data_IF_665276847226
#
_entry.id   IF_665276847226
#
_cell.length_a   1.000
_cell.length_b   1.000
_cell.length_c   1.000
_cell.angle_alpha   90.00
_cell.angle_beta   90.00
_cell.angle_gamma   90.00
#
_symmetry.space_group_name_H-M   'P 1'
#
loop_
_entity.id
_entity.type
_entity.pdbx_description
1 polymer ?
#
# COMPACT_ATOMS: atom_id res chain seq x y z
N UNK A 1 8.17 17.80 -1.77
CA UNK A 1 8.41 15.96 -1.34
C UNK A 1 7.16 15.71 -1.84
N UNK A 2 5.88 16.22 -0.70
CA UNK A 2 4.12 15.98 -1.21
C UNK A 2 3.86 15.60 -2.58
N UNK A 3 4.20 16.84 -3.11
CA UNK A 3 3.33 16.85 -5.11
C UNK A 3 4.29 15.73 -5.28
N UNK A 4 5.92 15.78 -5.33
CA UNK A 4 6.47 14.43 -6.42
C UNK A 4 5.73 13.00 -5.62
N UNK A 5 5.74 12.79 -5.11
CA UNK A 5 4.93 11.65 -4.19
C UNK A 5 3.60 11.32 -4.69
N UNK A 6 2.59 12.50 -4.45
CA UNK A 6 1.71 12.29 -4.81
C UNK A 6 1.45 12.00 -6.54
N UNK A 7 2.20 12.31 -7.68
CA UNK A 7 2.34 12.79 -9.10
C UNK A 7 3.01 11.60 -9.09
N UNK A 8 3.80 10.57 -8.70
CA UNK A 8 3.99 9.31 -9.12
C UNK A 8 3.09 8.67 -8.96
N UNK A 9 2.12 8.65 -7.45
CA UNK A 9 1.04 7.52 -6.94
C UNK A 9 0.23 8.03 -8.31
N UNK A 10 -0.14 9.35 -8.77
CA UNK A 10 -1.27 9.68 -9.77
C UNK A 10 -0.48 8.51 -11.13
N UNK A 11 0.47 9.00 -11.36
CA UNK A 11 0.92 8.53 -12.80
C UNK A 11 1.06 6.58 -12.98
N UNK A 12 1.04 6.10 -11.49
CA UNK A 12 1.39 4.82 -11.92
C UNK A 12 -0.44 4.72 -11.43
N UNK A 13 -0.86 4.93 -11.20
CA UNK A 13 -2.78 4.48 -11.08
C UNK A 13 -3.11 4.48 -12.33
N UNK A 14 -2.55 5.89 -13.26
CA UNK A 14 -3.23 6.00 -14.85
C UNK A 14 -2.69 4.74 -15.34
N UNK A 15 -0.99 4.40 -15.19
CA UNK A 15 -0.42 3.42 -15.95
C UNK A 15 -1.19 1.94 -15.68
N UNK A 16 -1.30 1.71 -14.53
CA UNK A 16 -1.82 0.54 -13.96
C UNK A 16 -3.81 0.29 -13.63
N UNK A 17 -4.37 1.38 -14.39
CA UNK A 17 -5.38 1.14 -14.37
C UNK A 17 -6.60 1.22 -13.36
N UNK A 18 -5.56 1.71 -11.90
CA UNK A 18 -6.12 1.66 -10.56
C UNK A 18 -5.73 -0.16 -9.92
N UNK A 19 -4.90 -0.87 -10.43
CA UNK A 19 -4.67 -2.26 -9.97
C UNK A 19 -3.34 -1.95 -8.69
N UNK A 20 -4.54 -1.79 -7.64
CA UNK A 20 -3.17 -1.48 -6.60
C UNK A 20 -2.30 -2.42 -6.06
N UNK A 21 -2.19 -3.78 -6.25
CA UNK A 21 -0.66 -4.67 -6.29
C UNK A 21 0.30 -4.07 -7.09
N UNK A 22 0.12 -3.33 -8.67
CA UNK A 22 0.67 -2.62 -9.34
C UNK A 22 1.39 -1.44 -9.24
N UNK A 23 0.17 -0.87 -8.71
CA UNK A 23 0.76 0.34 -8.35
C UNK A 23 1.78 0.95 -7.04
N UNK A 24 1.12 -0.07 -6.15
CA UNK A 24 2.02 -0.28 -5.04
C UNK A 24 3.39 -0.88 -5.28
N UNK A 25 3.37 -1.72 -6.26
CA UNK A 25 5.10 -2.05 -6.54
C UNK A 25 5.74 -1.54 -7.32
N UNK A 26 5.43 -0.86 -7.94
CA UNK A 26 6.13 0.60 -8.88
C UNK A 26 6.36 1.34 -7.94
N UNK A 27 5.88 1.89 -6.46
CA UNK A 27 5.63 2.87 -5.56
C UNK A 27 7.01 2.04 -4.61
N UNK A 28 6.96 0.82 -4.91
CA UNK A 28 8.30 0.40 -3.83
C UNK A 28 9.62 0.65 -4.44
N UNK A 29 9.55 0.25 -5.90
CA UNK A 29 10.50 0.18 -6.70
C UNK A 29 11.11 1.73 -6.48
N UNK A 30 10.27 2.61 -6.81
CA UNK A 30 10.71 4.26 -6.78
C UNK A 30 11.25 4.41 -5.40
N UNK A 31 10.73 3.89 -4.05
CA UNK A 31 11.39 3.90 -3.10
C UNK A 31 12.31 3.78 -2.50
N UNK A 32 12.96 2.50 -3.17
CA UNK A 32 14.25 1.49 -2.93
C UNK A 32 15.14 2.22 -3.57
N UNK A 33 14.98 3.45 -4.75
CA UNK A 33 15.61 4.06 -5.37
C UNK A 33 16.27 5.33 -4.33
N UNK A 34 14.82 5.55 -4.21
CA UNK A 34 15.54 6.68 -2.79
C UNK A 34 15.03 6.66 -1.63
N UNK A 35 15.61 5.12 -1.23
CA UNK A 35 15.88 4.89 0.50
C UNK A 35 16.28 6.03 1.09
N UNK A 36 17.88 6.87 0.80
CA UNK A 36 18.31 7.40 1.86
C UNK A 36 17.30 8.83 2.15
N UNK A 37 16.52 8.98 0.97
CA UNK A 37 16.01 10.15 1.22
C UNK A 37 15.03 10.03 2.14
N UNK A 38 14.02 8.65 1.92
CA UNK A 38 12.80 8.00 3.09
C UNK A 38 13.66 8.07 4.35
N UNK A 39 14.75 7.14 4.26
CA UNK A 39 15.29 6.97 5.44
C UNK A 39 15.78 8.21 6.63
N UNK A 40 15.96 9.32 5.45
CA UNK A 40 15.96 10.73 5.96
C UNK A 40 15.17 11.56 6.81
N UNK A 41 14.04 11.41 6.08
CA UNK A 41 12.60 12.05 6.49
C UNK A 41 12.16 11.41 7.16
N UNK A 42 12.65 10.04 7.84
CA UNK A 42 11.89 8.91 8.56
C UNK A 42 12.89 9.64 9.97
N UNK A 43 13.77 9.71 9.78
CA UNK A 43 14.53 9.53 11.27
C UNK A 43 14.46 11.46 11.88
N UNK A 44 13.96 12.34 11.00
CA UNK A 44 13.94 13.52 10.74
C UNK A 44 12.27 14.24 11.99
N UNK A 45 11.98 15.25 11.61
CA UNK A 45 11.33 15.73 11.99
C UNK A 45 9.39 15.39 11.23
N UNK A 46 9.85 15.11 10.02
CA UNK A 46 9.06 14.58 8.99
C UNK A 46 8.67 13.40 9.39
N UNK A 47 8.63 12.44 10.00
CA UNK A 47 8.50 11.20 10.00
C UNK A 47 6.61 11.21 10.42
N UNK A 48 6.07 12.05 11.38
CA UNK A 48 4.64 11.76 11.37
C UNK A 48 4.25 12.62 10.08
N UNK A 49 4.14 12.86 9.80
CA UNK A 49 3.92 13.43 7.98
C UNK A 49 4.02 12.25 7.33
N UNK A 50 5.45 11.99 7.00
CA UNK A 50 5.36 10.78 6.29
C UNK A 50 4.74 9.58 6.60
N UNK A 51 4.36 9.34 7.49
CA UNK A 51 3.66 8.11 8.31
C UNK A 51 2.52 8.58 7.49
N UNK A 52 1.87 9.35 8.37
CA UNK A 52 0.15 9.99 7.85
C UNK A 52 0.16 10.11 6.59
N UNK A 53 0.59 10.55 5.47
CA UNK A 53 0.86 10.77 3.82
C UNK A 53 0.87 9.45 3.65
N UNK A 54 1.57 8.74 3.98
CA UNK A 54 1.71 7.21 3.69
C UNK A 54 0.81 6.27 3.44
N UNK A 55 0.40 6.53 4.95
CA UNK A 55 -0.62 5.37 5.07
C UNK A 55 -1.86 5.83 4.59
N UNK A 56 -2.54 7.26 4.68
CA UNK A 56 -3.47 7.62 3.71
C UNK A 56 -3.69 7.49 2.50
N UNK A 57 -2.58 7.21 1.24
CA UNK A 57 -2.65 6.64 0.27
C UNK A 57 -2.54 5.11 0.19
N UNK A 58 -1.98 4.30 0.53
CA UNK A 58 -2.46 3.36 1.19
C UNK A 58 -3.68 2.84 1.24
N UNK A 59 -4.36 3.21 2.48
CA UNK A 59 -5.83 3.39 2.61
C UNK A 59 -6.54 3.46 1.14
N UNK A 60 -6.40 4.74 0.69
CA UNK A 60 -7.18 5.00 -0.51
C UNK A 60 -6.76 4.26 -1.56
N UNK A 61 -5.92 3.37 -1.89
CA UNK A 61 -5.82 2.23 -2.85
C UNK A 61 -6.61 1.14 -2.41
N UNK A 62 -6.16 0.67 -0.98
CA UNK A 62 -7.47 -0.26 -0.41
C UNK A 62 -9.24 0.06 -1.15
N UNK A 63 -9.62 1.26 -0.33
CA UNK A 63 -10.92 1.42 -0.87
C UNK A 63 -10.98 1.36 -1.90
N UNK A 64 -10.29 1.48 -2.93
CA UNK A 64 -10.75 1.87 -4.59
C UNK A 64 -10.71 0.33 -4.81
N UNK A 65 -9.67 -0.62 -4.41
CA UNK A 65 -9.95 -1.99 -4.79
C UNK A 65 -11.18 -2.84 -4.52
N UNK A 66 -11.27 -2.29 -2.68
CA UNK A 66 -13.07 -2.55 -2.24
C UNK A 66 -14.18 -2.53 -3.36
N UNK A 67 -13.89 -1.56 -3.37
CA UNK A 67 -15.33 -0.56 -4.34
C UNK A 67 -15.38 -1.45 -5.58
N UNK A 68 -14.13 -1.76 -6.13
CA UNK A 68 -13.90 -2.46 -7.87
C UNK A 68 -14.62 -3.40 -7.52
N UNK A 69 -14.20 -4.54 -6.61
CA UNK A 69 -14.60 -5.81 -6.50
C UNK A 69 -15.96 -5.45 -5.46
N UNK A 70 -16.72 -5.22 -5.02
CA UNK A 70 -17.84 -4.76 -4.51
C UNK A 70 -19.04 -4.75 -5.82
N UNK A 71 -18.52 -4.02 -6.42
CA UNK A 71 -19.97 -4.05 -7.82
C UNK A 71 -21.02 -3.95 -7.40
N UNK A 72 -21.64 -2.77 -7.11
CA UNK A 72 -22.45 -2.47 -7.07
C UNK A 72 -23.76 -2.49 -5.82
N UNK A 73 -22.92 -3.15 -4.82
CA UNK A 73 -23.16 -3.63 -3.58
C UNK A 73 -22.64 -2.42 -2.79
N UNK A 74 -23.68 -2.42 -1.59
CA UNK A 74 -23.61 -1.34 -0.57
C UNK A 74 -22.85 -2.19 0.60
N UNK A 75 -21.65 -1.74 1.05
CA UNK A 75 -21.23 -2.57 2.19
C UNK A 75 -21.07 -1.27 3.40
N UNK A 76 -21.05 -2.69 4.54
CA UNK A 76 -21.21 -1.43 6.14
C UNK A 76 -20.00 -0.70 5.76
N UNK A 77 -19.93 0.78 6.03
CA UNK A 77 -18.96 1.86 6.33
C UNK A 77 -17.88 1.11 7.60
N UNK A 78 -18.55 0.70 8.42
CA UNK A 78 -17.56 0.24 9.41
C UNK A 78 -16.44 -0.76 9.09
N UNK A 79 -17.23 -1.64 8.06
CA UNK A 79 -16.35 -2.91 8.00
C UNK A 79 -15.38 -2.84 7.02
N UNK A 80 -15.82 -1.78 6.32
CA UNK A 80 -14.57 -1.09 5.01
C UNK A 80 -13.82 -0.50 5.50
N UNK A 81 -13.50 0.68 6.29
CA UNK A 81 -12.86 0.96 7.12
C UNK A 81 -11.80 0.28 7.71
N UNK A 82 -12.45 -0.97 8.87
CA UNK A 82 -11.79 -1.81 9.26
C UNK A 82 -10.86 -2.34 8.79
N UNK A 83 -11.17 -3.19 7.28
CA UNK A 83 -10.12 -3.50 6.50
C UNK A 83 -9.08 -3.21 6.15
N UNK A 84 -9.70 -1.37 5.53
CA UNK A 84 -8.61 -0.70 4.99
C UNK A 84 -7.30 0.01 6.00
N UNK A 85 -8.14 0.26 7.02
CA UNK A 85 -7.04 0.23 8.29
C UNK A 85 -5.98 -1.18 8.69
N UNK A 86 -7.00 -2.29 8.15
CA UNK A 86 -5.88 -2.90 8.67
C UNK A 86 -4.78 -3.22 7.79
N UNK A 87 -5.42 -3.05 6.21
CA UNK A 87 -3.94 -2.88 5.28
C UNK A 87 -3.30 -2.09 5.28
N UNK A 88 -3.85 -0.81 5.73
CA UNK A 88 -2.81 0.36 5.69
C UNK A 88 -1.74 0.21 6.78
N UNK A 89 -2.20 -0.36 8.20
CA UNK A 89 -1.02 -0.95 9.18
C UNK A 89 -0.28 -1.92 9.15
N UNK A 90 -0.86 -2.85 8.00
CA UNK A 90 0.05 -4.23 7.49
C UNK A 90 1.08 -3.76 6.60
N UNK A 91 0.76 -2.57 5.52
CA UNK A 91 1.36 -2.59 4.26
C UNK A 91 2.69 -1.47 4.78
N UNK A 92 2.39 -0.18 5.18
CA UNK A 92 3.13 0.18 5.73
C UNK A 92 4.21 -0.21 6.74
N UNK A 93 3.49 -1.00 7.75
CA UNK A 93 4.48 -1.55 8.60
C UNK A 93 5.85 -2.55 8.08
N UNK A 94 5.60 -3.23 6.88
CA UNK A 94 6.21 -3.86 5.80
C UNK A 94 7.40 -2.68 5.25
N UNK A 95 6.62 -1.99 4.52
CA UNK A 95 7.35 -0.64 3.64
C UNK A 95 8.34 -0.15 4.59
N UNK A 96 8.23 0.29 5.53
CA UNK A 96 9.41 0.29 6.65
C UNK A 96 10.56 -0.24 6.72
N UNK A 97 10.14 -1.65 7.31
CA UNK A 97 10.66 -2.60 7.27
C UNK A 97 11.76 -3.11 6.28
N UNK A 98 11.28 -2.68 5.12
CA UNK A 98 12.23 -3.23 3.37
C UNK A 98 12.70 -1.95 2.67
N UNK A 99 11.88 -1.17 3.11
CA UNK A 99 12.86 0.18 2.68
C UNK A 99 13.87 1.05 3.63
N UNK A 100 13.45 1.27 5.11
CA UNK A 100 14.15 2.10 5.66
C UNK A 100 15.10 1.70 7.14
N UNK A 101 14.53 0.35 7.16
CA UNK A 101 15.93 -0.08 8.07
C UNK A 101 16.51 -0.60 7.87
N UNK A 102 17.81 -0.62 8.09
CA UNK A 102 18.88 -0.80 7.39
C UNK A 102 19.12 -2.55 7.70
N UNK A 103 19.42 -2.94 9.02
CA UNK A 103 18.88 -3.72 9.11
C UNK A 103 17.64 -5.38 8.49
N UNK A 104 16.92 -4.74 7.96
CA UNK A 104 15.78 -5.72 7.16
C UNK A 104 15.63 -5.30 5.43
N UNK A 105 16.35 -3.87 5.56
CA UNK A 105 16.94 -3.39 3.65
C UNK A 105 16.48 -4.71 2.99
N UNK A 106 16.03 -4.46 1.92
CA UNK A 106 15.90 -5.71 0.56
C UNK A 106 15.73 -5.14 -0.73
N UNK A 107 16.38 -5.95 -1.42
CA UNK A 107 16.23 -5.94 -2.61
C UNK A 107 14.82 -5.46 -3.46
N UNK A 108 15.14 -4.79 -4.56
CA UNK A 108 13.62 -4.80 -5.71
C UNK A 108 13.42 -6.57 -6.21
N UNK A 109 14.32 -7.21 -6.12
CA UNK A 109 14.05 -8.52 -6.51
C UNK A 109 13.65 -9.38 -5.13
N UNK A 110 13.93 -9.00 -4.09
CA UNK A 110 13.68 -9.53 -2.99
C UNK A 110 12.24 -9.05 -2.37
N UNK A 111 11.62 -7.88 -2.31
CA UNK A 111 10.50 -7.59 -2.23
C UNK A 111 9.78 -7.74 -3.01
N UNK A 112 10.01 -8.10 -4.30
CA UNK A 112 9.31 -8.71 -5.31
C UNK A 112 8.23 -10.36 -5.09
N UNK A 113 9.69 -10.64 -5.10
CA UNK A 113 9.24 -12.33 -4.69
C UNK A 113 8.69 -12.31 -3.16
N UNK A 114 8.76 -11.51 -2.40
CA UNK A 114 8.04 -11.68 -0.89
C UNK A 114 6.42 -11.11 -1.11
N UNK A 115 6.42 -9.96 -2.24
CA UNK A 115 5.15 -10.00 -2.53
C UNK A 115 4.18 -10.74 -3.37
N UNK A 116 4.88 -11.62 -4.10
CA UNK A 116 4.08 -12.20 -4.88
C UNK A 116 3.96 -13.49 -3.91
N UNK A 117 4.51 -14.00 -3.13
CA UNK A 117 4.51 -15.03 -2.14
C UNK A 117 3.00 -14.73 -1.49
N UNK A 118 2.93 -13.23 -0.73
CA UNK A 118 1.79 -12.70 0.16
C UNK A 118 0.52 -12.83 -0.67
N UNK A 119 0.87 -12.72 -2.15
CA UNK A 119 -0.06 -12.66 -3.16
C UNK A 119 -1.07 -14.62 -3.56
N UNK A 120 -0.22 -14.90 -3.32
CA UNK A 120 -0.36 -16.33 -3.56
C UNK A 120 -1.03 -17.19 -1.85
N UNK A 121 -0.61 -16.70 -1.18
CA UNK A 121 -1.32 -17.14 0.60
C UNK A 121 -1.97 -16.16 0.71
N UNK A 122 -2.76 -15.09 0.12
CA UNK A 122 -3.64 -14.32 0.24
C UNK A 122 -4.99 -14.78 -0.23
N UNK A 123 -4.32 -15.64 -1.83
CA UNK A 123 -5.32 -15.82 -3.15
C UNK A 123 -7.01 -15.82 -2.44
N UNK A 124 -7.98 -14.81 -3.20
CA UNK A 124 -9.23 -14.90 -2.33
C UNK A 124 -9.34 -14.47 -1.08
N UNK A 125 -8.84 -14.24 -0.30
CA UNK A 125 -8.96 -13.69 0.75
C UNK A 125 -10.28 -12.38 1.16
N UNK A 126 -9.71 -11.11 -0.09
CA UNK A 126 -10.46 -10.28 -0.25
C UNK A 126 -11.77 -10.59 -0.53
N UNK A 127 -12.02 -11.43 -1.49
CA UNK A 127 -13.57 -11.61 -1.97
C UNK A 127 -14.15 -12.68 -0.96
N UNK A 128 -13.50 -12.88 -0.09
CA UNK A 128 -14.39 -13.94 1.49
C UNK A 128 -14.55 -12.83 2.34
N UNK A 129 -13.79 -11.81 2.26
CA UNK A 129 -13.86 -11.16 3.29
C UNK A 129 -15.26 -9.79 3.37
N UNK A 130 -14.42 -9.49 1.36
CA UNK A 130 -16.28 -8.58 1.29
C UNK A 130 -17.57 -9.53 0.78
N UNK A 131 -17.98 -10.77 0.77
CA UNK A 131 -18.82 -11.82 1.29
C UNK A 131 -18.92 -11.96 2.08
N UNK A 132 -18.46 -11.77 3.15
CA UNK A 132 -18.91 -12.21 4.45
C UNK A 132 -19.27 -10.29 4.49
N UNK A 133 -18.67 -9.35 4.41
CA UNK A 133 -19.23 -8.15 5.08
C UNK A 133 -20.92 -8.02 4.38
N UNK A 134 -21.25 -8.71 2.84
CA UNK A 134 -22.89 -8.77 2.69
C UNK A 134 -23.51 -9.41 3.21
N UNK A 135 -22.97 -10.11 4.00
CA UNK A 135 -23.86 -10.84 5.22
C UNK A 135 -24.39 -10.05 6.54
#
# INVERSE_FOLDING_TARGET
LDGVVQAKIDEFNEEYNGEMDKVLMKFIEYSIIHRKVWANLFDARGREWLEKYVKTRIHYLALLQIRKMSEGYILPIKDVEIICSFYEEAIFGLLIRWIIKEEKAKTVDEIKDTVERIEKLFEGQLDLIISNMKK
#
